data_IF_921284336583
#
_entry.id   IF_921284336583
#
_cell.length_a   1.000
_cell.length_b   1.000
_cell.length_c   1.000
_cell.angle_alpha   90.00
_cell.angle_beta   90.00
_cell.angle_gamma   90.00
#
_symmetry.space_group_name_H-M   'P 1'
#
loop_
_entity.id
_entity.type
_entity.pdbx_description
1 polymer ?
#
# COMPACT_ATOMS: atom_id res chain seq x y z
N UNK A 1 22.35 -53.29 20.34
CA UNK A 1 22.42 -53.73 21.59
C UNK A 1 21.32 -53.73 22.47
N UNK A 2 20.62 -53.86 22.99
CA UNK A 2 19.22 -54.25 24.03
C UNK A 2 18.96 -52.69 24.30
N UNK A 3 17.53 -52.96 24.32
CA UNK A 3 16.30 -54.05 24.68
C UNK A 3 15.64 -53.38 26.11
N UNK A 4 14.52 -52.74 26.08
CA UNK A 4 13.28 -53.77 27.07
C UNK A 4 13.53 -52.74 28.00
N UNK A 5 11.94 -52.46 29.11
CA UNK A 5 10.58 -53.00 28.92
C UNK A 5 9.93 -52.39 29.59
N UNK A 6 8.77 -52.08 29.51
CA UNK A 6 7.55 -52.22 30.03
C UNK A 6 7.34 -51.97 31.68
N UNK A 7 6.30 -51.41 32.18
CA UNK A 7 5.35 -51.96 33.38
C UNK A 7 4.24 -51.38 32.97
N UNK A 8 2.98 -51.90 33.04
CA UNK A 8 1.88 -51.76 33.17
C UNK A 8 1.10 -51.83 34.73
N UNK A 9 0.04 -51.19 35.33
CA UNK A 9 -1.05 -51.33 36.19
C UNK A 9 -1.51 -50.75 36.55
N UNK A 10 -3.37 -50.56 36.06
CA UNK A 10 -4.48 -51.42 36.03
C UNK A 10 -5.36 -50.80 37.16
N UNK A 11 -6.23 -50.29 37.48
CA UNK A 11 -7.65 -50.36 37.90
C UNK A 11 -7.89 -49.51 39.25
N UNK A 12 -9.29 -48.99 39.48
CA UNK A 12 -9.85 -48.57 40.66
C UNK A 12 -11.61 -47.94 39.73
N UNK A 13 -12.18 -48.30 38.87
CA UNK A 13 -13.45 -47.87 39.42
C UNK A 13 -14.53 -47.94 40.50
N UNK A 14 -15.19 -46.53 40.62
CA UNK A 14 -16.37 -46.84 40.91
C UNK A 14 -17.04 -45.59 41.02
N UNK A 15 -18.55 -46.06 40.38
CA UNK A 15 -19.58 -45.11 39.86
C UNK A 15 -20.14 -44.54 40.73
N UNK A 16 -21.25 -43.63 40.63
CA UNK A 16 -22.60 -43.40 40.63
C UNK A 16 -22.95 -41.85 40.19
N UNK A 17 -24.22 -41.93 39.58
CA UNK A 17 -25.32 -40.97 39.47
C UNK A 17 -25.22 -39.79 39.03
N UNK A 18 -25.89 -39.98 37.52
CA UNK A 18 -26.49 -38.71 36.97
C UNK A 18 -27.33 -37.18 37.63
N UNK A 19 -26.85 -36.56 36.50
CA UNK A 19 -27.68 -35.06 36.38
C UNK A 19 -27.55 -34.90 34.84
N UNK A 20 -28.98 -34.84 34.12
CA UNK A 20 -28.99 -34.67 33.02
C UNK A 20 -29.37 -33.02 33.25
N UNK A 21 -27.96 -32.22 32.08
CA UNK A 21 -27.75 -31.38 32.07
C UNK A 21 -27.65 -30.61 30.67
N UNK A 22 -28.41 -30.42 29.54
CA UNK A 22 -27.89 -30.29 28.26
C UNK A 22 -26.72 -29.41 27.82
N UNK A 23 -25.78 -29.27 27.62
CA UNK A 23 -24.77 -28.73 27.08
C UNK A 23 -24.85 -28.72 25.52
N UNK A 24 -25.90 -27.90 24.70
CA UNK A 24 -25.19 -28.05 23.65
C UNK A 24 -23.70 -27.62 23.03
N UNK A 25 -23.36 -28.22 22.84
CA UNK A 25 -21.56 -27.54 21.91
C UNK A 25 -22.20 -26.83 21.35
N UNK A 26 -22.28 -25.51 21.71
CA UNK A 26 -22.27 -24.24 20.45
C UNK A 26 -20.29 -24.71 20.24
N UNK A 27 -20.19 -24.29 18.84
CA UNK A 27 -18.49 -23.97 18.40
C UNK A 27 -18.98 -22.19 19.24
N UNK A 28 -18.42 -21.92 20.11
CA UNK A 28 -18.11 -20.42 20.20
C UNK A 28 -16.89 -20.64 19.07
N UNK A 29 -17.18 -20.09 17.90
CA UNK A 29 -16.40 -18.90 17.38
C UNK A 29 -16.25 -17.90 17.85
N UNK A 30 -15.10 -17.50 18.83
CA UNK A 30 -15.07 -15.91 19.24
C UNK A 30 -15.66 -15.09 18.29
N UNK A 31 -16.90 -14.15 18.17
CA UNK A 31 -17.49 -13.16 17.48
C UNK A 31 -16.51 -12.21 17.57
N UNK A 32 -15.47 -12.50 16.51
CA UNK A 32 -14.21 -11.36 16.07
C UNK A 32 -15.16 -10.17 15.60
N UNK A 33 -15.93 -9.78 15.24
CA UNK A 33 -16.95 -8.98 14.52
C UNK A 33 -17.48 -7.63 15.77
N UNK A 34 -17.09 -8.03 16.86
CA UNK A 34 -17.67 -7.25 17.84
C UNK A 34 -16.20 -5.89 17.81
N UNK A 35 -15.42 -6.09 17.71
CA UNK A 35 -14.58 -5.15 18.06
C UNK A 35 -14.02 -4.21 16.53
N UNK A 36 -14.85 -4.43 15.54
CA UNK A 36 -14.61 -3.99 14.55
C UNK A 36 -16.25 -2.78 14.12
N UNK A 37 -16.86 -3.11 15.24
CA UNK A 37 -17.98 -1.95 15.00
C UNK A 37 -18.28 -1.04 16.13
N UNK A 38 -17.03 -1.22 17.61
CA UNK A 38 -17.17 -0.09 18.32
C UNK A 38 -16.78 0.93 17.84
N UNK A 39 -17.24 2.52 17.75
CA UNK A 39 -17.11 3.32 17.56
C UNK A 39 -15.56 3.85 17.91
N UNK A 40 -15.17 5.05 17.35
CA UNK A 40 -13.49 5.24 17.56
C UNK A 40 -13.63 6.04 18.91
N UNK A 41 -12.79 6.04 20.22
CA UNK A 41 -13.03 7.09 21.06
C UNK A 41 -12.07 8.31 21.00
N UNK A 42 -13.01 9.21 21.25
CA UNK A 42 -12.72 10.96 20.61
C UNK A 42 -11.64 11.41 21.19
N UNK A 43 -11.27 10.38 22.18
CA UNK A 43 -9.62 11.21 22.97
C UNK A 43 -8.79 10.01 23.01
N UNK A 44 -7.62 10.71 23.02
CA UNK A 44 -6.74 9.39 22.63
C UNK A 44 -5.85 9.19 24.12
N UNK A 45 -5.82 7.97 24.34
CA UNK A 45 -5.90 7.56 26.18
C UNK A 45 -4.28 8.45 26.28
N UNK A 46 -3.86 8.65 27.42
CA UNK A 46 -2.37 9.21 27.66
C UNK A 46 -1.28 7.83 27.58
N UNK A 47 0.20 7.85 27.35
CA UNK A 47 0.74 7.18 27.35
C UNK A 47 0.63 6.33 25.88
N UNK A 48 -0.07 6.48 25.00
CA UNK A 48 -0.64 5.33 23.53
C UNK A 48 0.82 6.03 22.58
N UNK A 49 1.16 5.03 21.64
CA UNK A 49 2.32 5.35 21.18
C UNK A 49 1.94 4.27 19.61
N UNK A 50 2.50 4.87 18.48
CA UNK A 50 2.38 4.24 17.23
C UNK A 50 4.14 3.98 16.46
N UNK A 51 4.44 2.92 15.71
CA UNK A 51 5.55 2.98 15.06
C UNK A 51 4.64 3.08 13.70
N UNK A 52 5.18 4.30 13.00
CA UNK A 52 4.63 4.61 11.48
C UNK A 52 5.53 4.63 10.84
N UNK A 53 5.30 4.28 9.33
CA UNK A 53 5.90 4.21 8.06
C UNK A 53 6.13 5.58 7.52
N UNK A 54 7.48 6.16 7.38
CA UNK A 54 7.58 7.28 6.98
C UNK A 54 9.04 7.10 5.94
N UNK A 55 8.68 7.24 4.69
CA UNK A 55 10.29 6.99 3.65
C UNK A 55 10.31 8.09 3.49
N UNK A 56 11.63 7.97 3.47
CA UNK A 56 13.26 9.26 3.60
C UNK A 56 12.39 10.51 4.22
N UNK A 57 11.68 9.79 5.42
CA UNK A 57 11.25 11.08 6.63
C UNK A 57 10.15 11.94 6.11
N UNK A 58 9.47 12.12 4.87
CA UNK A 58 8.42 12.70 4.01
C UNK A 58 7.34 12.89 5.42
N UNK A 59 6.87 12.44 5.87
CA UNK A 59 5.97 12.57 7.02
C UNK A 59 6.10 13.51 8.21
N UNK A 60 7.02 12.92 8.32
CA UNK A 60 7.84 14.08 9.80
C UNK A 60 8.04 15.30 8.99
N UNK A 61 8.55 15.57 7.69
CA UNK A 61 9.44 16.61 6.97
C UNK A 61 8.04 17.52 6.50
N UNK A 62 6.65 16.96 6.01
CA UNK A 62 5.75 17.48 5.73
C UNK A 62 4.98 18.17 6.87
N UNK A 63 4.98 17.60 8.46
CA UNK A 63 4.54 17.72 9.11
C UNK A 63 4.88 19.25 10.42
N UNK A 64 6.19 19.10 10.29
CA UNK A 64 7.44 19.91 10.48
C UNK A 64 7.26 21.42 9.67
N UNK A 65 7.11 21.39 8.64
CA UNK A 65 6.84 22.44 7.12
C UNK A 65 5.64 23.51 7.39
N UNK A 66 4.39 22.22 7.34
CA UNK A 66 3.23 22.79 7.41
C UNK A 66 3.18 23.40 8.73
N UNK A 67 4.29 23.17 9.72
CA UNK A 67 3.88 23.63 11.44
C UNK A 67 2.19 22.89 11.83
N UNK A 68 2.36 21.88 11.54
CA UNK A 68 0.83 20.76 12.14
C UNK A 68 1.09 21.13 13.62
N UNK A 69 0.30 20.59 13.94
CA UNK A 69 -0.13 20.47 15.72
C UNK A 69 0.41 19.53 16.21
N UNK A 70 1.17 19.26 17.22
CA UNK A 70 1.85 18.24 17.65
C UNK A 70 0.81 16.78 18.14
N UNK A 71 0.93 15.74 17.74
CA UNK A 71 -0.19 14.88 17.78
C UNK A 71 -0.77 14.39 19.47
N UNK A 72 -1.52 14.16 19.58
CA UNK A 72 -1.90 13.65 21.19
C UNK A 72 -1.22 12.16 21.42
N UNK A 73 -0.11 11.65 20.53
CA UNK A 73 0.53 9.97 21.37
C UNK A 73 1.57 10.60 20.67
N UNK A 74 2.41 9.47 21.39
CA UNK A 74 3.99 9.56 20.86
C UNK A 74 4.21 8.55 20.03
N UNK A 75 4.74 9.34 18.51
CA UNK A 75 5.32 8.08 17.54
C UNK A 75 6.43 7.64 18.04
N UNK A 76 6.31 6.19 18.19
CA UNK A 76 7.70 5.21 19.23
C UNK A 76 8.75 5.30 18.13
N UNK A 77 8.58 4.93 16.55
CA UNK A 77 9.32 5.09 15.75
C UNK A 77 9.12 5.61 14.39
N UNK A 78 9.59 6.81 13.36
CA UNK A 78 9.46 6.55 11.96
C UNK A 78 10.00 5.63 11.27
N UNK A 79 9.71 4.46 10.72
CA UNK A 79 10.15 3.80 10.03
C UNK A 79 10.17 4.11 8.66
N UNK A 80 12.22 3.75 8.17
CA UNK A 80 12.18 3.84 6.99
C UNK A 80 11.72 3.05 5.88
N UNK A 81 10.27 2.88 5.40
CA UNK A 81 10.19 1.88 4.47
C UNK A 81 8.83 2.10 3.82
N UNK A 82 8.77 1.80 2.42
CA UNK A 82 7.62 2.51 1.29
C UNK A 82 7.57 1.41 0.36
N UNK A 83 8.01 -0.05 0.20
CA UNK A 83 7.71 -0.88 -0.45
C UNK A 83 6.36 -1.83 0.21
N UNK A 84 5.14 -2.03 -0.59
CA UNK A 84 4.12 -2.98 0.29
C UNK A 84 4.94 -4.31 0.68
N UNK A 85 5.61 -5.42 0.27
CA UNK A 85 6.23 -6.79 0.37
C UNK A 85 6.46 -6.43 1.93
N UNK A 86 7.31 -5.33 2.30
CA UNK A 86 8.21 -5.07 3.20
C UNK A 86 7.45 -4.58 4.37
N UNK A 87 6.59 -3.47 3.88
CA UNK A 87 4.82 -3.29 4.77
C UNK A 87 4.46 -4.34 5.47
N UNK A 88 4.04 -5.42 4.53
CA UNK A 88 3.33 -6.59 5.42
C UNK A 88 4.20 -7.18 6.13
N UNK A 89 5.60 -7.43 5.57
CA UNK A 89 6.38 -8.27 6.92
C UNK A 89 7.14 -7.93 7.92
N UNK A 90 7.05 -6.30 8.04
CA UNK A 90 7.05 -5.27 9.22
C UNK A 90 5.87 -5.53 9.99
N UNK A 91 4.66 -5.62 9.48
CA UNK A 91 3.21 -5.84 10.03
C UNK A 91 3.41 -6.75 10.81
N UNK A 92 3.74 -7.87 10.43
CA UNK A 92 3.95 -9.41 10.67
C UNK A 92 4.80 -9.48 12.00
N UNK A 93 5.83 -8.95 11.76
CA UNK A 93 6.68 -8.65 12.82
C UNK A 93 6.56 -7.53 14.12
N UNK A 94 4.98 -7.36 14.09
CA UNK A 94 4.74 -6.18 14.99
C UNK A 94 6.02 -5.03 15.36
N UNK A 95 6.71 -4.56 14.26
CA UNK A 95 7.55 -3.42 14.50
C UNK A 95 6.94 -2.28 13.22
N UNK A 96 5.78 -2.17 13.10
CA UNK A 96 4.72 -1.41 12.37
C UNK A 96 3.32 -1.50 12.87
N UNK A 97 2.48 -0.30 12.86
CA UNK A 97 1.53 0.01 13.05
C UNK A 97 0.54 0.38 12.00
N UNK A 98 1.72 1.56 11.44
CA UNK A 98 0.76 2.50 10.16
C UNK A 98 1.61 2.82 8.72
N UNK A 99 0.77 2.50 7.91
CA UNK A 99 1.64 2.71 6.69
C UNK A 99 0.88 3.03 5.77
N UNK A 100 1.82 4.25 4.95
CA UNK A 100 1.02 4.68 3.78
C UNK A 100 1.47 4.02 2.32
N UNK A 101 0.74 3.60 1.69
CA UNK A 101 1.09 2.96 0.36
C UNK A 101 0.13 3.04 -0.79
N UNK A 102 0.14 2.11 -2.11
CA UNK A 102 -1.00 2.31 -3.25
C UNK A 102 -1.67 0.91 -2.49
N UNK A 103 -2.75 1.09 -3.48
CA UNK A 103 -4.31 0.07 -3.00
C UNK A 103 -4.07 -1.44 -2.82
N UNK A 104 -2.73 -2.11 -3.64
CA UNK A 104 -2.21 -3.40 -3.62
C UNK A 104 -1.88 -3.54 -2.69
N UNK A 105 -0.60 -3.44 -1.45
CA UNK A 105 -0.35 -4.08 -0.69
C UNK A 105 -1.60 -4.94 0.57
N UNK A 106 -2.95 -3.92 0.61
CA UNK A 106 -3.67 -4.35 1.08
C UNK A 106 -4.37 -5.59 0.35
N UNK A 107 -4.70 -6.13 -0.99
CA UNK A 107 -4.67 -7.00 -1.51
C UNK A 107 -3.99 -8.43 -1.58
N UNK A 108 -3.06 -7.66 -1.45
CA UNK A 108 -2.10 -8.66 -1.33
C UNK A 108 -1.87 -9.60 -0.39
N UNK A 109 -1.69 -8.36 1.28
CA UNK A 109 -2.00 -8.70 2.49
C UNK A 109 -3.19 -9.96 2.98
N UNK A 110 -4.09 -9.63 2.33
CA UNK A 110 -5.66 -10.18 2.40
C UNK A 110 -5.42 -11.77 2.13
N UNK A 111 -4.86 -11.64 0.42
CA UNK A 111 -4.53 -13.36 -0.15
C UNK A 111 -3.46 -14.17 0.51
N UNK A 112 -2.50 -13.43 1.38
CA UNK A 112 -1.76 -13.98 2.70
C UNK A 112 -1.69 -14.35 3.56
N UNK A 113 -3.47 -14.28 3.70
CA UNK A 113 -3.70 -14.24 5.47
C UNK A 113 -3.42 -13.31 6.07
N UNK A 114 -3.06 -12.26 6.02
CA UNK A 114 -3.10 -11.38 6.43
C UNK A 114 -4.24 -10.41 6.61
N UNK A 115 -4.65 -10.44 8.09
CA UNK A 115 -5.98 -9.44 7.87
C UNK A 115 -5.39 -7.60 8.71
N UNK A 116 -5.53 -6.90 7.55
CA UNK A 116 -5.15 -5.47 7.47
C UNK A 116 -6.42 -4.64 6.85
N UNK A 117 -6.91 -3.75 7.57
CA UNK A 117 -7.84 -2.98 6.89
C UNK A 117 -7.37 -1.70 6.54
N UNK A 118 -8.25 -0.65 5.50
CA UNK A 118 -7.01 0.67 5.26
C UNK A 118 -8.58 1.80 5.92
N UNK A 119 -7.48 2.79 6.42
CA UNK A 119 -8.14 3.28 7.44
C UNK A 119 -8.19 4.86 6.78
N UNK A 120 -7.65 5.58 5.79
CA UNK A 120 -7.83 6.78 5.08
C UNK A 120 -7.56 6.41 3.07
N UNK A 121 -8.04 7.01 2.44
CA UNK A 121 -7.44 7.50 1.05
C UNK A 121 -7.09 8.58 0.76
N UNK A 122 -6.40 8.72 -0.36
CA UNK A 122 -6.22 10.01 -1.09
C UNK A 122 -6.03 9.55 -2.81
N UNK A 123 -7.31 10.00 -3.23
CA UNK A 123 -7.51 9.82 -5.31
C UNK A 123 -6.36 10.47 -5.90
N UNK A 124 -5.78 9.58 -6.48
CA UNK A 124 -5.01 10.44 -7.30
C UNK A 124 -5.13 10.41 -9.27
N UNK A 125 -5.39 11.64 -9.66
CA UNK A 125 -6.01 11.08 -11.21
C UNK A 125 -5.67 11.54 -12.40
N UNK A 126 -4.00 11.84 -12.36
CA UNK A 126 -3.00 11.39 -13.16
C UNK A 126 -1.97 10.60 -13.72
N UNK A 127 -1.43 9.86 -14.49
CA UNK A 127 -0.96 8.84 -14.30
C UNK A 127 0.42 9.20 -13.50
N UNK A 128 0.67 8.41 -12.45
CA UNK A 128 2.24 8.19 -11.75
C UNK A 128 3.48 7.25 -12.36
N UNK A 129 2.73 6.94 -13.06
CA UNK A 129 3.84 5.93 -14.21
C UNK A 129 3.86 6.15 -15.44
N UNK A 130 5.07 5.62 -15.67
CA UNK A 130 5.35 5.68 -17.31
C UNK A 130 5.97 4.79 -17.72
N UNK A 131 6.19 3.88 -18.64
CA UNK A 131 6.71 2.66 -19.29
C UNK A 131 7.94 3.25 -19.89
N UNK A 132 9.34 2.67 -19.35
CA UNK A 132 10.39 3.10 -20.01
C UNK A 132 11.05 1.59 -20.78
N UNK A 133 11.45 2.00 -21.49
CA UNK A 133 12.06 0.75 -22.64
C UNK A 133 13.78 0.81 -22.71
N UNK A 134 13.95 -0.49 -22.49
CA UNK A 134 15.38 -0.65 -22.33
C UNK A 134 16.46 0.08 -23.84
N UNK A 135 17.61 0.46 -23.19
CA UNK A 135 18.39 1.14 -25.07
C UNK A 135 18.35 0.08 -25.59
N UNK A 136 18.23 0.84 -26.88
CA UNK A 136 18.51 0.19 -28.38
C UNK A 136 16.82 -0.39 -28.80
N UNK A 137 16.04 -0.09 -28.27
CA UNK A 137 14.81 -0.72 -28.37
C UNK A 137 13.84 -0.15 -29.40
N UNK A 138 13.13 -0.56 -30.11
CA UNK A 138 12.27 -0.60 -31.11
C UNK A 138 10.88 -0.03 -30.73
N UNK A 139 10.46 -0.59 -29.01
CA UNK A 139 9.47 -0.16 -28.99
C UNK A 139 8.76 1.13 -29.00
N UNK A 140 7.56 1.62 -29.09
CA UNK A 140 6.85 3.30 -29.04
C UNK A 140 5.74 3.13 -28.36
N UNK A 141 4.82 1.78 -28.46
CA UNK A 141 3.25 2.31 -27.86
C UNK A 141 3.45 0.90 -27.11
N UNK A 142 2.13 0.43 -26.28
CA UNK A 142 1.60 -0.27 -25.41
C UNK A 142 1.44 -1.86 -26.78
N UNK A 143 0.83 -1.59 -27.66
CA UNK A 143 0.92 -2.50 -28.74
C UNK A 143 2.29 -3.26 -29.24
N UNK A 144 3.19 -2.61 -29.04
CA UNK A 144 4.85 -3.29 -29.40
C UNK A 144 5.17 -3.99 -28.24
N UNK A 145 4.18 -5.24 -27.06
CA UNK A 145 4.80 -4.84 -25.78
C UNK A 145 4.49 -6.48 -26.31
N UNK A 146 3.89 -7.17 -27.41
CA UNK A 146 3.81 -8.45 -27.94
C UNK A 146 5.02 -8.48 -27.46
N UNK A 147 4.97 -10.32 -26.93
CA UNK A 147 6.16 -11.21 -27.08
C UNK A 147 7.89 -11.10 -26.68
N UNK A 148 7.34 -9.25 -25.90
CA UNK A 148 8.58 -8.80 -24.92
C UNK A 148 8.29 -9.13 -23.75
N UNK A 149 9.68 -8.85 -23.43
CA UNK A 149 10.05 -9.25 -21.82
C UNK A 149 9.41 -7.99 -20.95
N UNK A 150 8.63 -7.68 -20.15
CA UNK A 150 7.81 -6.85 -19.20
C UNK A 150 8.28 -7.00 -17.62
N UNK A 151 8.80 -5.85 -16.94
CA UNK A 151 9.25 -5.68 -15.35
C UNK A 151 7.71 -5.91 -14.79
N UNK A 152 7.64 -6.81 -14.16
CA UNK A 152 6.60 -7.28 -13.06
C UNK A 152 6.53 -7.25 -11.99
N UNK A 153 6.13 -6.44 -10.62
CA UNK A 153 6.36 -6.53 -9.84
C UNK A 153 4.52 -6.92 -8.78
N UNK A 154 4.29 -7.72 -8.94
CA UNK A 154 3.10 -8.51 -8.63
C UNK A 154 2.36 -8.03 -7.11
N UNK A 155 3.25 -7.47 -5.85
CA UNK A 155 2.52 -6.80 -4.69
C UNK A 155 2.98 -4.94 -4.99
N UNK A 156 3.22 -4.67 -5.93
CA UNK A 156 3.80 -3.11 -6.34
C UNK A 156 2.48 -2.55 -7.26
N UNK A 157 2.38 -1.23 -7.11
CA UNK A 157 1.29 -0.65 -8.09
C UNK A 157 2.09 -0.70 -9.62
N UNK A 158 3.45 -0.30 -9.80
CA UNK A 158 3.82 -0.63 -11.09
C UNK A 158 3.59 -1.40 -12.08
N UNK A 159 3.06 -3.22 -10.96
CA UNK A 159 2.58 -4.20 -11.95
C UNK A 159 1.25 -4.40 -12.52
N UNK A 160 0.33 -3.70 -11.25
CA UNK A 160 -1.19 -3.50 -11.35
C UNK A 160 -0.91 -2.50 -12.72
N UNK A 161 -0.12 -1.25 -12.91
CA UNK A 161 -0.32 -0.75 -13.85
C UNK A 161 -0.14 -1.14 -15.34
N UNK A 162 0.79 -1.96 -15.07
CA UNK A 162 1.70 -3.16 -16.31
C UNK A 162 0.14 -3.59 -16.43
N UNK A 163 -0.47 -4.25 -16.29
CA UNK A 163 -1.91 -5.13 -16.27
C UNK A 163 -2.79 -4.35 -16.62
N UNK A 164 -3.47 -3.38 -16.12
CA UNK A 164 -4.10 -2.60 -16.69
C UNK A 164 -3.50 -1.72 -17.88
N UNK A 165 -2.37 -1.69 -18.25
CA UNK A 165 -1.96 -0.87 -19.48
C UNK A 165 -2.23 -2.12 -20.87
N UNK A 166 -2.07 -3.43 -20.32
CA UNK A 166 -2.19 -4.53 -21.17
C UNK A 166 -3.93 -4.89 -21.91
N UNK A 167 -4.57 -4.72 -20.24
CA UNK A 167 -5.93 -5.22 -20.50
C UNK A 167 -6.26 -4.07 -21.40
N UNK A 168 -5.98 -2.43 -21.63
CA UNK A 168 -6.56 -1.31 -22.40
C UNK A 168 -6.08 -1.59 -23.59
N UNK A 169 -4.95 -1.85 -23.94
CA UNK A 169 -4.56 -2.35 -25.47
C UNK A 169 -4.69 -4.19 -25.68
N UNK A 170 -5.90 -4.45 -25.32
CA UNK A 170 -6.58 -5.61 -25.92
C UNK A 170 -5.16 -6.54 -25.89
N UNK A 171 -4.34 -6.57 -25.03
CA UNK A 171 -2.90 -7.52 -24.85
C UNK A 171 -3.15 -8.73 -23.94
N UNK A 172 -3.70 -9.95 -23.93
CA UNK A 172 -3.44 -11.13 -23.23
C UNK A 172 -2.21 -11.26 -22.19
N UNK A 173 -2.23 -11.54 -21.07
CA UNK A 173 -1.08 -11.76 -20.27
C UNK A 173 0.03 -12.86 -20.88
N UNK A 174 -0.68 -14.09 -21.45
CA UNK A 174 0.36 -14.76 -22.50
C UNK A 174 0.46 -14.42 -23.66
N UNK A 175 0.16 -13.25 -24.12
CA UNK A 175 0.99 -12.61 -25.33
C UNK A 175 2.17 -11.99 -25.25
N UNK A 176 2.70 -11.57 -23.41
CA UNK A 176 3.60 -11.02 -22.88
C UNK A 176 4.81 -11.72 -22.30
N UNK A 177 6.08 -11.64 -21.90
CA UNK A 177 6.60 -12.31 -20.83
C UNK A 177 6.92 -11.73 -19.55
N UNK A 178 6.35 -12.05 -19.06
CA UNK A 178 6.14 -11.01 -17.07
C UNK A 178 7.12 -11.47 -16.61
N UNK A 179 8.44 -11.01 -16.67
CA UNK A 179 9.53 -10.90 -15.61
C UNK A 179 9.47 -10.42 -14.04
N UNK A 180 9.46 -11.34 -13.16
CA UNK A 180 9.12 -11.26 -11.62
C UNK A 180 10.14 -10.41 -11.07
N UNK A 181 10.03 -9.09 -10.83
CA UNK A 181 11.10 -8.20 -10.21
C UNK A 181 10.66 -7.16 -9.24
N UNK A 182 10.98 -6.54 -8.51
CA UNK A 182 10.32 -5.80 -7.59
C UNK A 182 11.02 -4.19 -8.04
N UNK A 183 10.60 -3.34 -7.99
CA UNK A 183 10.95 -1.92 -8.64
C UNK A 183 11.54 -1.37 -8.81
N UNK A 184 12.63 -1.91 -7.65
CA UNK A 184 13.76 -1.35 -7.29
C UNK A 184 15.05 -1.88 -7.77
N UNK A 185 14.54 -3.38 -8.70
CA UNK A 185 15.66 -3.76 -9.86
C UNK A 185 15.07 -3.77 -10.94
N UNK A 186 14.23 -2.61 -11.18
CA UNK A 186 13.54 -2.32 -12.34
C UNK A 186 14.52 -1.24 -13.55
N UNK A 187 14.87 -0.21 -13.23
CA UNK A 187 16.26 0.49 -14.12
C UNK A 187 17.37 -0.47 -13.90
N UNK A 188 18.15 -1.19 -13.33
CA UNK A 188 19.23 -2.03 -13.72
C UNK A 188 18.97 -3.38 -14.77
N UNK A 189 17.59 -4.17 -14.53
CA UNK A 189 16.94 -4.26 -16.03
C UNK A 189 16.39 -4.38 -17.03
N UNK A 190 16.31 -2.64 -17.03
CA UNK A 190 16.59 -2.05 -18.48
C UNK A 190 17.67 -1.78 -18.89
N UNK A 191 18.71 -1.51 -17.96
CA UNK A 191 19.97 -1.26 -18.16
C UNK A 191 20.70 -2.52 -18.79
N UNK A 192 20.78 -3.97 -18.17
CA UNK A 192 21.03 -5.24 -18.61
C UNK A 192 20.77 -5.76 -20.15
N UNK A 193 19.03 -5.33 -20.30
CA UNK A 193 18.24 -5.79 -21.35
C UNK A 193 17.69 -7.19 -20.60
N UNK A 194 17.59 -7.15 -19.11
CA UNK A 194 17.01 -8.45 -19.04
C UNK A 194 15.37 -8.79 -19.02
N UNK A 195 15.14 -7.09 -19.25
CA UNK A 195 13.24 -6.63 -19.46
C UNK A 195 13.79 -5.81 -20.95
N UNK A 196 12.75 -6.13 -22.17
CA UNK A 196 12.43 -4.90 -22.64
C UNK A 196 11.80 -3.29 -22.58
N UNK A 197 11.25 -3.47 -21.33
CA UNK A 197 10.27 -2.40 -20.43
C UNK A 197 9.96 -2.50 -19.26
N UNK A 198 10.11 -1.68 -18.41
CA UNK A 198 9.07 -1.66 -17.14
C UNK A 198 8.41 -0.45 -16.96
N UNK A 199 7.46 -0.40 -15.89
CA UNK A 199 6.87 0.72 -15.43
C UNK A 199 8.12 1.88 -14.50
N UNK A 200 8.27 2.77 -14.76
CA UNK A 200 8.92 3.41 -13.81
C UNK A 200 8.16 4.81 -13.13
N UNK A 201 8.09 4.87 -11.79
CA UNK A 201 7.37 6.13 -11.46
C UNK A 201 8.03 7.22 -11.93
N UNK A 202 7.24 8.40 -12.12
CA UNK A 202 7.21 9.60 -12.93
C UNK A 202 9.05 10.56 -11.88
N UNK A 203 8.96 10.17 -10.99
CA UNK A 203 10.07 10.45 -10.16
C UNK A 203 11.71 9.85 -10.96
N UNK A 204 11.24 8.82 -10.81
CA UNK A 204 12.54 8.04 -11.69
C UNK A 204 12.55 7.65 -12.64
N UNK A 205 11.76 8.47 -13.30
CA UNK A 205 12.04 7.71 -15.25
C UNK A 205 13.21 9.08 -15.64
N UNK A 206 12.79 9.78 -15.35
CA UNK A 206 13.89 11.53 -15.88
C UNK A 206 15.20 10.96 -15.77
N UNK A 207 15.58 10.36 -14.27
CA UNK A 207 16.94 10.06 -14.13
C UNK A 207 17.27 8.94 -14.77
N UNK A 208 16.78 8.14 -15.26
CA UNK A 208 16.77 7.22 -16.32
C UNK A 208 16.63 6.98 -17.94
N UNK A 209 15.81 8.42 -18.17
CA UNK A 209 15.87 8.50 -19.91
C UNK A 209 17.00 9.39 -19.95
N UNK A 210 17.80 10.63 -18.92
CA UNK A 210 19.01 11.35 -19.31
C UNK A 210 19.88 10.44 -19.28
N UNK A 211 19.92 9.40 -18.69
CA UNK A 211 21.58 8.47 -19.03
C UNK A 211 21.29 7.66 -20.66
N UNK A 212 19.92 7.32 -20.70
CA UNK A 212 20.04 6.28 -21.99
C UNK A 212 19.23 6.73 -22.98
N UNK A 213 18.24 7.90 -23.48
CA UNK A 213 17.61 8.19 -24.09
C UNK A 213 18.54 8.07 -25.15
N UNK A 214 19.97 9.00 -25.18
CA UNK A 214 20.68 9.43 -26.46
C UNK A 214 21.05 7.69 -26.73
N UNK A 215 21.06 6.31 -26.54
CA UNK A 215 20.80 5.28 -26.72
C UNK A 215 20.05 4.71 -26.87
N UNK A 216 18.78 5.57 -27.33
CA UNK A 216 17.87 4.56 -27.38
C UNK A 216 16.47 4.69 -26.86
N UNK A 217 16.74 4.45 -25.89
CA UNK A 217 15.70 4.19 -24.69
C UNK A 217 14.92 4.94 -24.70
N UNK A 218 13.59 4.78 -24.50
CA UNK A 218 12.23 5.74 -24.61
C UNK A 218 11.31 5.89 -23.48
N UNK A 219 10.37 6.70 -23.25
CA UNK A 219 9.32 6.85 -22.40
C UNK A 219 8.03 6.68 -23.40
N UNK A 220 7.02 5.79 -23.17
CA UNK A 220 5.61 5.50 -23.25
C UNK A 220 5.05 5.99 -22.44
N UNK A 221 3.68 6.73 -22.36
CA UNK A 221 2.91 6.76 -21.79
C UNK A 221 1.75 5.48 -21.58
N UNK A 222 2.04 5.18 -19.92
CA UNK A 222 0.72 4.06 -19.71
C UNK A 222 -0.65 3.96 -20.24
N UNK A 223 -1.04 5.32 -20.16
CA UNK A 223 -2.42 5.35 -20.14
C UNK A 223 -3.66 5.42 -19.56
N UNK A 224 -3.14 4.71 -18.09
CA UNK A 224 -3.95 4.12 -17.24
C UNK A 224 -3.26 5.02 -16.14
N UNK A 225 -4.27 5.11 -14.81
CA UNK A 225 -3.97 5.70 -13.30
C UNK A 225 -4.12 4.63 -12.48
N UNK A 226 -3.05 4.65 -11.46
CA UNK A 226 -2.95 4.46 -10.16
C UNK A 226 -3.69 5.18 -9.17
N UNK A 227 -4.90 4.82 -8.89
CA UNK A 227 -5.72 6.30 -8.46
C UNK A 227 -5.86 6.02 -7.08
N UNK A 228 -5.41 5.20 -5.81
CA UNK A 228 -5.34 5.35 -4.87
C UNK A 228 -4.26 5.26 -3.96
N UNK A 229 -3.98 6.17 -3.37
CA UNK A 229 -2.66 6.30 -2.35
C UNK A 229 -3.59 6.34 -0.86
N UNK A 230 -3.18 5.53 0.26
CA UNK A 230 -3.87 5.15 1.69
C UNK A 230 -2.94 5.07 2.69
N UNK A 231 -3.71 5.11 3.58
CA UNK A 231 -3.48 4.59 5.11
C UNK A 231 -3.74 3.11 5.25
N UNK A 232 -3.11 2.10 6.00
CA UNK A 232 -3.56 0.98 6.24
C UNK A 232 -2.75 0.67 7.52
N UNK A 233 -3.91 -0.47 8.05
CA UNK A 233 -3.23 -1.00 9.54
C UNK A 233 -3.46 -2.40 9.71
N UNK A 234 -2.77 -3.30 10.54
CA UNK A 234 -2.65 -4.43 11.03
C UNK A 234 -4.35 -4.10 12.00
N UNK A 235 -5.40 -5.07 11.46
CA UNK A 235 -6.64 -5.53 12.64
C UNK A 235 -5.90 -5.24 13.71
N UNK A 236 -5.59 -6.29 13.83
CA UNK A 236 -4.64 -6.47 15.75
C UNK A 236 -4.45 -4.75 16.43
N UNK A 237 -4.12 -3.78 15.44
CA UNK A 237 -3.82 -2.41 15.96
C UNK A 237 -5.15 -1.67 15.98
N UNK A 238 -6.13 -2.12 14.96
CA UNK A 238 -7.34 -1.46 15.08
C UNK A 238 -8.06 -1.66 15.80
N UNK A 239 -7.89 -3.34 16.36
CA UNK A 239 -8.72 -3.64 17.68
C UNK A 239 -8.09 -2.98 19.30
N UNK A 240 -7.32 -2.82 18.99
CA UNK A 240 -6.60 -1.65 20.21
C UNK A 240 -7.45 -0.51 20.49
N UNK A 241 -8.27 -0.15 21.13
CA UNK A 241 -9.01 1.10 20.76
C UNK A 241 -8.24 2.72 21.00
N UNK A 242 -7.07 2.59 21.94
CA UNK A 242 -6.15 3.40 22.15
C UNK A 242 -5.15 3.38 20.84
N UNK A 243 -5.00 2.52 20.39
CA UNK A 243 -4.05 3.02 18.98
C UNK A 243 -5.12 3.41 17.94
N UNK A 244 -6.59 2.74 17.70
CA UNK A 244 -7.03 3.16 16.46
C UNK A 244 -7.58 4.60 16.99
N UNK A 245 -7.93 5.24 17.86
CA UNK A 245 -8.17 6.82 18.29
C UNK A 245 -6.67 7.72 18.11
N UNK A 246 -5.47 6.87 18.16
CA UNK A 246 -4.40 7.62 17.88
C UNK A 246 -4.08 7.75 16.32
N UNK A 247 -4.88 6.42 15.44
CA UNK A 247 -4.61 6.60 13.94
C UNK A 247 -5.89 7.77 13.38
N UNK A 248 -7.21 7.41 14.42
CA UNK A 248 -7.54 8.33 13.91
C UNK A 248 -7.47 10.04 14.15
N UNK A 249 -6.97 10.40 14.96
CA UNK A 249 -6.15 11.67 15.08
C UNK A 249 -4.70 11.97 14.15
N UNK A 250 -4.52 11.13 13.98
CA UNK A 250 -3.06 11.06 12.81
C UNK A 250 -3.47 11.39 11.53
N UNK A 251 -4.67 11.08 10.74
CA UNK A 251 -5.36 11.05 9.41
C UNK A 251 -5.81 12.25 9.65
N UNK A 252 -5.85 13.05 9.95
CA UNK A 252 -5.99 14.92 9.87
C UNK A 252 -4.89 15.26 9.55
N UNK A 253 -4.00 15.08 9.89
CA UNK A 253 -2.61 15.35 9.99
C UNK A 253 -2.33 15.33 8.54
N UNK A 254 -1.93 13.63 8.81
CA UNK A 254 -1.45 13.46 7.41
C UNK A 254 -2.63 14.13 6.03
N UNK A 255 -3.67 14.33 6.46
CA UNK A 255 -4.56 15.03 4.97
C UNK A 255 -3.73 16.35 4.66
N UNK A 256 -3.52 16.94 5.85
CA UNK A 256 -3.72 19.00 6.10
C UNK A 256 -1.83 18.58 5.29
N UNK A 257 -1.16 17.53 5.56
CA UNK A 257 0.74 17.60 5.40
C UNK A 257 0.57 17.55 3.88
N UNK A 258 -0.29 16.34 3.46
CA UNK A 258 -0.39 16.29 1.89
C UNK A 258 -1.03 17.27 0.87
N UNK A 259 -2.15 17.78 1.69
CA UNK A 259 -2.60 19.34 0.80
C UNK A 259 -1.29 20.37 0.75
N UNK A 260 -0.83 20.78 2.10
CA UNK A 260 0.83 21.47 2.15
C UNK A 260 1.42 21.23 1.24
N UNK A 261 2.21 19.86 1.08
CA UNK A 261 2.62 19.42 0.04
C UNK A 261 2.71 20.46 -1.13
N UNK A 262 1.20 20.01 -2.05
CA UNK A 262 0.93 20.51 -3.05
C UNK A 262 0.66 21.86 -3.10
N UNK A 263 0.22 22.72 -2.35
CA UNK A 263 -0.13 23.95 -2.22
C UNK A 263 1.88 24.76 -2.51
N UNK A 264 2.89 24.24 -1.54
CA UNK A 264 4.22 24.72 -1.66
C UNK A 264 5.50 23.91 -1.94
N UNK A 265 5.04 23.56 -3.85
CA UNK A 265 6.06 22.64 -4.51
C UNK A 265 7.51 23.23 -4.35
N UNK A 266 8.21 24.19 -4.41
CA UNK A 266 8.99 25.22 -4.05
C UNK A 266 10.13 24.82 -3.05
N UNK A 267 9.24 25.15 -1.62
CA UNK A 267 9.63 24.59 -0.36
C UNK A 267 9.94 22.99 -0.14
N UNK A 268 9.62 22.14 -1.01
CA UNK A 268 9.14 20.72 -0.55
C UNK A 268 10.39 20.39 -1.62
N UNK A 269 10.33 21.06 -2.96
CA UNK A 269 10.96 20.58 -4.10
C UNK A 269 12.93 20.52 -3.06
N UNK A 270 12.88 21.79 -2.80
CA UNK A 270 14.41 22.33 -2.18
C UNK A 270 14.60 21.48 -0.72
N UNK A 271 13.46 20.82 0.18
CA UNK A 271 13.74 20.33 1.47
C UNK A 271 13.59 18.81 1.08
N UNK A 272 12.55 18.38 0.36
CA UNK A 272 12.94 17.11 -0.02
C UNK A 272 13.58 16.04 -0.92
N UNK A 273 13.29 16.83 -1.73
CA UNK A 273 13.87 16.58 -3.31
C UNK A 273 15.66 16.96 -3.72
N UNK A 274 15.80 18.15 -3.53
CA UNK A 274 17.29 18.62 -3.53
C UNK A 274 18.31 17.64 -1.88
N UNK A 275 17.53 18.64 -0.99
CA UNK A 275 18.25 17.95 0.32
C UNK A 275 18.57 16.83 0.62
N UNK A 276 17.16 16.04 0.59
CA UNK A 276 16.93 14.58 1.22
C UNK A 276 17.72 13.45 0.14
N UNK A 277 17.05 13.87 -1.47
CA UNK A 277 17.48 12.96 -2.37
C UNK A 277 18.85 13.48 -3.31
N UNK A 278 19.59 14.38 -3.20
CA UNK A 278 20.64 14.84 -3.46
C UNK A 278 20.00 15.00 -5.31
N UNK A 279 18.91 15.51 -5.78
CA UNK A 279 18.27 15.89 -7.03
C UNK A 279 18.80 17.55 -7.13
N UNK A 280 19.15 17.55 -8.70
CA UNK A 280 19.00 18.64 -8.85
C UNK A 280 17.48 19.75 -8.86
N UNK A 281 17.66 20.80 -8.49
CA UNK A 281 16.47 21.64 -8.26
C UNK A 281 15.29 21.85 -10.04
N UNK A 282 16.12 21.44 -10.95
CA UNK A 282 15.79 21.23 -12.19
C UNK A 282 15.50 20.03 -12.39
N UNK A 283 15.38 19.48 -11.55
CA UNK A 283 14.80 17.45 -11.46
C UNK A 283 13.38 17.79 -10.29
N UNK A 284 13.84 18.47 -9.48
CA UNK A 284 12.57 18.61 -8.23
C UNK A 284 11.43 19.39 -8.89
N UNK A 285 12.11 20.29 -9.76
CA UNK A 285 10.45 21.26 -10.86
C UNK A 285 9.50 20.17 -11.61
N UNK A 286 10.74 19.51 -12.22
CA UNK A 286 10.33 18.15 -13.42
C UNK A 286 9.06 17.25 -12.66
N UNK A 287 9.20 16.94 -11.52
CA UNK A 287 8.77 16.25 -10.07
C UNK A 287 7.51 16.92 -9.94
N UNK A 288 7.90 17.84 -9.59
CA UNK A 288 6.69 18.91 -8.76
C UNK A 288 5.30 18.99 -9.80
N UNK A 289 5.97 19.70 -11.29
CA UNK A 289 5.08 19.83 -12.69
C UNK A 289 4.06 18.29 -13.01
N UNK A 290 4.36 17.24 -12.35
CA UNK A 290 4.08 15.86 -12.59
C UNK A 290 2.82 15.91 -11.46
N UNK A 291 3.00 16.61 -10.24
CA UNK A 291 2.09 15.76 -8.84
C UNK A 291 0.88 16.21 -8.69
N UNK A 292 0.34 15.25 -8.45
CA UNK A 292 -1.03 15.27 -8.25
C UNK A 292 -2.05 15.79 -7.13
N UNK A 293 -3.16 16.67 -7.39
CA UNK A 293 -3.77 17.12 -6.39
C UNK A 293 -3.84 16.40 -5.35
N UNK A 294 -3.96 16.26 -4.29
CA UNK A 294 -4.59 15.25 -3.33
C UNK A 294 -6.12 15.38 -3.26
N UNK A 295 -6.93 13.86 -3.46
CA UNK A 295 -7.89 14.15 -2.93
C UNK A 295 -8.73 13.48 -2.00
N UNK A 296 -9.91 13.90 -1.05
CA UNK A 296 -9.84 13.04 0.34
C UNK A 296 -11.36 13.13 0.61
N UNK A 297 -11.81 12.11 -0.86
CA UNK A 297 -13.51 12.17 -1.23
C UNK A 297 -14.13 11.83 0.17
N UNK A 298 -15.44 12.42 0.76
CA UNK A 298 -15.99 12.06 1.91
C UNK A 298 -16.81 10.24 2.32
N UNK A 299 -16.97 9.87 0.86
CA UNK A 299 -17.21 8.28 0.87
C UNK A 299 -16.09 7.76 -0.03
N UNK A 300 -16.10 6.76 0.25
CA UNK A 300 -15.05 5.53 -0.24
C UNK A 300 -15.41 4.73 -1.60
N UNK A 301 -16.84 4.99 -1.94
CA UNK A 301 -17.46 4.04 -3.10
C UNK A 301 -16.98 3.86 -4.28
N UNK A 302 -16.36 5.05 -4.60
CA UNK A 302 -15.46 5.38 -6.03
C UNK A 302 -14.00 4.38 -5.42
N UNK A 303 -13.29 4.52 -4.42
CA UNK A 303 -12.12 3.99 -4.10
C UNK A 303 -12.18 2.19 -3.53
N UNK A 304 -13.77 1.89 -3.41
CA UNK A 304 -14.03 0.66 -3.43
C UNK A 304 -14.29 -0.18 -4.53
N UNK A 305 -14.50 0.33 -5.96
CA UNK A 305 -14.83 0.16 -6.68
C UNK A 305 -13.75 -0.23 -7.73
N UNK A 306 -13.02 1.11 -7.51
CA UNK A 306 -11.59 1.09 -8.20
C UNK A 306 -10.88 -0.20 -7.49
N UNK A 307 -10.74 -0.58 -5.98
CA UNK A 307 -9.48 -1.45 -5.32
C UNK A 307 -10.77 -2.67 -5.74
N UNK A 308 -11.95 -3.25 -6.08
CA UNK A 308 -12.42 -4.79 -6.57
C UNK A 308 -12.25 -4.41 -7.86
N UNK A 309 -11.96 -3.79 -8.59
CA UNK A 309 -11.67 -3.76 -10.37
C UNK A 309 -10.23 -3.85 -9.56
N UNK A 310 -9.48 -3.75 -9.33
CA UNK A 310 -7.59 -4.20 -9.21
C UNK A 310 -7.82 -5.83 -8.57
N UNK A 311 -8.26 -5.79 -7.65
CA UNK A 311 -8.32 -7.31 -7.00
C UNK A 311 -8.82 -7.84 -8.23
N UNK A 312 -10.07 -7.94 -9.07
CA UNK A 312 -10.37 -8.68 -9.97
C UNK A 312 -9.08 -9.01 -11.16
N UNK A 313 -8.79 -7.96 -11.66
CA UNK A 313 -7.66 -7.45 -12.71
C UNK A 313 -6.48 -8.69 -12.70
N UNK A 314 -5.67 -8.64 -10.68
CA UNK A 314 -5.29 -9.66 -9.90
C UNK A 314 -5.30 -11.38 -9.88
N UNK A 315 -6.39 -11.57 -9.73
CA UNK A 315 -7.26 -12.64 -9.96
C UNK A 315 -8.04 -13.39 -11.68
N UNK A 316 -7.91 -12.35 -12.17
CA UNK A 316 -7.92 -12.94 -13.88
C UNK A 316 -6.34 -13.06 -14.31
N UNK A 317 -5.10 -12.77 -13.86
CA UNK A 317 -3.82 -12.94 -14.00
C UNK A 317 -3.52 -13.85 -13.16
N UNK A 318 -4.17 -14.63 -12.02
CA UNK A 318 -3.71 -15.89 -11.45
C UNK A 318 -3.15 -15.27 -10.17
N UNK A 319 -2.83 -13.82 -10.33
CA UNK A 319 -2.01 -13.46 -9.14
C UNK A 319 -2.58 -13.43 -7.09
N UNK A 320 -3.57 -13.60 -7.37
CA UNK A 320 -4.79 -13.71 -5.57
C UNK A 320 -5.91 -14.64 -6.22
N UNK A 321 -6.80 -14.85 -5.19
CA UNK A 321 -8.07 -15.54 -4.97
C UNK A 321 -8.96 -14.26 -5.71
N UNK A 322 -10.04 -14.39 -6.28
CA UNK A 322 -11.12 -13.73 -6.46
C UNK A 322 -12.20 -13.15 -4.62
N UNK A 323 -12.37 -12.15 -4.74
CA UNK A 323 -12.75 -11.89 -3.15
C UNK A 323 -13.65 -10.65 -3.02
N UNK A 324 -14.30 -10.08 -2.25
CA UNK A 324 -14.97 -8.80 -1.83
C UNK A 324 -13.80 -7.62 -1.39
N UNK A 325 -13.51 -7.12 -1.67
CA UNK A 325 -12.77 -6.19 -0.81
C UNK A 325 -13.00 -5.34 -0.18
N UNK A 326 -14.61 -4.94 0.01
CA UNK A 326 -15.30 -3.63 0.97
C UNK A 326 -14.72 -4.08 2.64
N UNK A 327 -14.57 -5.73 2.43
CA UNK A 327 -13.67 -6.17 3.58
C UNK A 327 -12.39 -5.53 4.14
N UNK A 328 -11.49 -5.11 3.52
CA UNK A 328 -10.33 -3.95 3.28
C UNK A 328 -10.60 -2.87 4.18
N UNK A 329 -11.88 -2.30 4.42
CA UNK A 329 -12.17 -0.75 4.50
C UNK A 329 -12.86 -0.75 6.09
N UNK A 330 -12.33 0.02 7.03
CA UNK A 330 -12.75 0.38 8.00
C UNK A 330 -13.65 1.34 8.29
N UNK A 331 -14.74 1.44 7.68
CA UNK A 331 -15.57 2.75 7.52
C UNK A 331 -15.62 3.89 8.62
N UNK A 332 -15.14 3.11 9.99
CA UNK A 332 -15.45 4.03 11.15
C UNK A 332 -14.18 5.18 10.83
N UNK A 333 -13.51 5.51 10.18
CA UNK A 333 -12.32 6.11 9.22
C UNK A 333 -12.82 7.12 8.26
N UNK A 334 -13.98 6.67 7.51
CA UNK A 334 -14.28 6.80 6.23
C UNK A 334 -13.79 8.71 6.16
N UNK A 335 -14.69 9.13 6.97
CA UNK A 335 -14.69 11.02 6.79
C UNK A 335 -13.73 11.26 7.46
N UNK A 336 -12.63 11.11 8.25
CA UNK A 336 -11.75 12.07 8.84
C UNK A 336 -11.10 12.85 8.00
N UNK A 337 -10.14 11.96 6.59
CA UNK A 337 -9.38 12.91 6.11
C UNK A 337 -10.05 14.02 5.23
N UNK A 338 -11.42 13.96 4.79
CA UNK A 338 -12.32 14.83 4.13
C UNK A 338 -12.19 15.67 5.07
N UNK A 339 -12.95 15.42 5.86
CA UNK A 339 -13.34 16.49 6.85
C UNK A 339 -12.25 17.48 7.41
N UNK A 340 -10.77 17.39 7.52
CA UNK A 340 -10.06 18.13 7.54
C UNK A 340 -9.63 18.72 6.66
N UNK A 341 -9.58 19.18 5.54
CA UNK A 341 -9.44 19.66 4.19
C UNK A 341 -10.27 20.45 3.80
N UNK A 342 -10.07 21.68 3.18
CA UNK A 342 -11.03 22.38 2.36
C UNK A 342 -11.80 21.71 1.17
N UNK A 343 -12.70 22.12 1.02
CA UNK A 343 -13.61 21.48 0.04
C UNK A 343 -13.05 21.17 -1.38
N UNK A 344 -12.23 22.24 -1.82
CA UNK A 344 -11.47 21.82 -3.29
C UNK A 344 -10.82 20.60 -2.94
N UNK A 345 -10.69 20.00 -2.33
CA UNK A 345 -9.52 18.81 -1.86
C UNK A 345 -10.79 17.50 -1.64
N UNK A 346 -11.82 17.65 -1.71
CA UNK A 346 -12.74 16.47 -1.62
C UNK A 346 -13.22 15.94 -2.57
N UNK A 347 -13.61 16.68 -3.67
CA UNK A 347 -13.70 15.84 -4.96
C UNK A 347 -12.45 16.11 -6.59
#
# INVERSE_FOLDING_TARGET
>A
MHRRAFLTSVFGASAAVAGLSGCAHGDAAADTRGAATAPLADEVPAGTSLKIASYLGQQQLQFRLAKLPELPFKVADWVNIGAGPDVINAFRARSLDLADNAGIPPIQAHYQGFDAKIVAIDITRKPTYLFATRPGSDIRAVADFKGRKLAFSQGQAQGVVLLRALKKAGLGYDEVKLVPLTSNQFFTALQSGQVDVAPLAVNQAPAYLKQYSSKGARSIPTGVVDLLNLLWAPRSVLDDPAKAAAIAAYIPQWAKGQVWQYEHPDVWNEEFYVRTQNLTLAQARGIAALANKPLFPPSWDEAIRWEQETADLLAEGGFVKKFDVSSLFDHRFESLAAKAVPEEYRR
#
